data_IF_033412788521
#
_entry.id   IF_033412788521
#
_cell.length_a   1.000
_cell.length_b   1.000
_cell.length_c   1.000
_cell.angle_alpha   90.00
_cell.angle_beta   90.00
_cell.angle_gamma   90.00
#
_symmetry.space_group_name_H-M   'P 1'
#
loop_
_entity.id
_entity.type
_entity.pdbx_description
1 polymer ?
#
# COMPACT_ATOMS: atom_id res chain seq x y z
N UNK A 1 10.18 -5.05 19.71
CA UNK A 1 10.60 -4.18 18.80
C UNK A 1 9.87 -2.96 18.51
N UNK A 2 10.45 -1.85 18.60
CA UNK A 2 8.98 -0.42 17.45
C UNK A 2 9.65 -0.68 16.15
N UNK A 3 8.82 -0.32 15.72
CA UNK A 3 8.32 -0.02 14.15
C UNK A 3 7.78 0.92 13.79
N UNK A 4 7.86 2.18 12.97
CA UNK A 4 7.55 3.20 12.74
C UNK A 4 6.78 2.96 11.26
N UNK A 5 5.20 3.64 11.23
CA UNK A 5 4.93 2.68 9.83
C UNK A 5 5.27 4.30 8.92
N UNK A 6 5.91 4.47 8.07
CA UNK A 6 6.51 5.36 7.41
C UNK A 6 5.59 6.08 6.55
N UNK A 7 4.13 6.49 6.75
CA UNK A 7 3.02 6.71 5.94
C UNK A 7 2.49 8.24 6.64
N UNK A 8 1.99 9.09 6.05
CA UNK A 8 1.29 10.08 6.35
C UNK A 8 -0.62 9.75 5.75
N UNK A 9 -0.49 8.42 4.75
CA UNK A 9 -2.31 8.00 4.83
C UNK A 9 -2.69 7.56 5.78
N UNK A 10 -3.78 7.95 6.25
CA UNK A 10 -4.54 7.26 7.52
C UNK A 10 -5.36 5.91 7.09
N UNK A 11 -5.22 5.73 6.35
CA UNK A 11 -5.81 4.53 5.78
C UNK A 11 -4.79 3.49 5.57
N UNK A 12 -3.68 3.77 5.16
CA UNK A 12 -2.39 3.18 5.35
C UNK A 12 -2.14 2.43 6.93
N UNK A 13 -1.98 3.68 7.35
CA UNK A 13 -1.63 3.10 9.03
C UNK A 13 -2.92 2.89 9.57
N UNK A 14 -4.50 2.99 9.36
CA UNK A 14 -5.08 1.54 9.71
C UNK A 14 -4.95 0.34 9.82
N UNK A 15 -4.85 0.41 8.02
CA UNK A 15 -4.75 -1.26 7.89
C UNK A 15 -3.38 -2.15 8.41
N UNK A 16 -2.20 -1.11 8.99
CA UNK A 16 -1.27 -1.92 9.50
C UNK A 16 -1.19 -2.10 10.16
N UNK A 17 -2.11 -1.52 11.41
CA UNK A 17 -2.29 -2.05 12.64
C UNK A 17 -2.93 -3.23 12.75
N UNK A 18 -4.11 -2.93 11.77
CA UNK A 18 -5.01 -4.10 11.71
C UNK A 18 -4.51 -5.24 11.04
N UNK A 19 -3.81 -5.60 9.97
CA UNK A 19 -3.09 -6.32 9.85
C UNK A 19 -1.78 -6.90 10.64
N UNK A 20 -1.06 -6.23 11.59
CA UNK A 20 0.03 -6.39 12.13
C UNK A 20 -0.22 -6.73 13.68
N UNK A 21 -1.80 -6.63 14.04
CA UNK A 21 -2.20 -6.92 15.38
C UNK A 21 -1.42 -8.17 16.09
N UNK A 22 -1.13 -8.66 15.46
CA UNK A 22 -0.92 -10.19 16.01
C UNK A 22 0.57 -10.42 16.30
N UNK A 23 1.64 -9.43 15.73
CA UNK A 23 3.04 -9.63 16.04
C UNK A 23 3.31 -8.94 17.21
N UNK A 24 4.30 -9.45 18.15
CA UNK A 24 4.51 -8.73 19.38
C UNK A 24 5.90 -8.02 18.86
N UNK A 25 5.19 -6.86 18.26
CA UNK A 25 6.14 -5.66 17.79
C UNK A 25 4.75 -4.57 18.74
N UNK A 26 5.57 -2.77 18.71
CA UNK A 26 5.25 -1.93 18.51
C UNK A 26 5.09 -1.15 17.35
N UNK A 27 3.85 -0.64 16.68
CA UNK A 27 3.88 0.42 15.76
C UNK A 27 3.70 1.15 16.43
N UNK A 28 4.29 2.31 15.70
CA UNK A 28 4.32 4.06 15.73
C UNK A 28 4.10 5.26 14.71
N UNK A 29 3.21 6.19 14.56
CA UNK A 29 3.21 6.67 13.74
C UNK A 29 3.88 7.51 13.35
N UNK A 30 3.89 8.12 12.50
CA UNK A 30 5.33 9.46 12.11
C UNK A 30 5.15 10.27 13.09
N UNK A 31 3.58 10.99 13.32
CA UNK A 31 3.32 11.56 14.91
C UNK A 31 4.27 11.19 15.63
N UNK A 32 4.00 9.84 16.48
CA UNK A 32 4.45 9.21 17.76
C UNK A 32 5.78 9.12 17.79
N UNK A 33 6.72 10.32 16.62
CA UNK A 33 8.17 9.98 16.15
C UNK A 33 8.81 11.70 15.68
N UNK A 34 7.74 12.47 16.01
CA UNK A 34 7.61 13.67 15.33
C UNK A 34 7.90 13.99 14.08
N UNK A 35 8.06 13.23 12.84
CA UNK A 35 8.29 12.99 11.55
C UNK A 35 6.93 13.22 10.83
N UNK A 36 5.54 13.52 11.45
CA UNK A 36 4.82 14.03 10.65
C UNK A 36 4.76 15.03 9.54
N UNK A 37 5.44 15.90 9.74
CA UNK A 37 5.89 16.99 8.94
C UNK A 37 6.42 16.33 7.86
N UNK A 38 7.54 15.07 8.20
CA UNK A 38 8.60 14.61 7.10
C UNK A 38 8.24 14.11 5.46
N UNK A 39 8.07 14.86 4.57
CA UNK A 39 8.10 14.61 3.26
C UNK A 39 9.35 13.19 2.18
N UNK A 40 8.99 12.58 1.97
CA UNK A 40 10.15 11.46 0.89
C UNK A 40 9.55 11.86 -0.31
N UNK A 41 10.30 12.22 -1.11
CA UNK A 41 10.06 12.42 -2.47
C UNK A 41 9.91 11.05 -2.83
N UNK A 42 9.39 10.42 -3.83
CA UNK A 42 8.98 9.27 -4.37
C UNK A 42 9.73 9.40 -6.19
N UNK A 43 10.79 9.02 -5.81
CA UNK A 43 11.95 9.63 -6.96
C UNK A 43 12.46 8.24 -7.82
N UNK A 44 11.58 7.10 -7.37
CA UNK A 44 11.32 5.73 -8.15
C UNK A 44 11.21 5.54 -9.23
N UNK A 45 11.12 4.65 -9.85
CA UNK A 45 10.52 4.08 -11.37
C UNK A 45 9.54 3.01 -11.08
N UNK A 46 9.66 2.08 -10.20
CA UNK A 46 8.74 1.00 -9.38
C UNK A 46 8.37 1.33 -7.86
N UNK A 47 6.88 0.96 -7.94
CA UNK A 47 6.93 0.41 -6.12
C UNK A 47 8.09 0.11 -5.38
N UNK A 48 8.82 -1.20 -5.60
CA UNK A 48 9.83 -1.45 -4.96
C UNK A 48 11.14 -0.12 -4.53
N UNK A 49 11.45 0.46 -5.72
CA UNK A 49 12.50 1.46 -5.52
C UNK A 49 12.01 2.09 -4.15
N UNK A 50 10.43 3.30 -4.73
CA UNK A 50 10.30 4.20 -3.78
C UNK A 50 9.37 3.26 -2.23
N UNK A 51 9.29 2.37 -1.88
CA UNK A 51 9.25 1.47 -0.60
C UNK A 51 10.29 1.37 0.31
N UNK A 52 11.66 1.11 -0.58
CA UNK A 52 13.33 0.89 0.33
C UNK A 52 13.27 2.66 0.29
N UNK A 53 13.22 3.25 -0.44
CA UNK A 53 13.52 5.10 -0.17
C UNK A 53 12.84 5.63 1.08
N UNK A 54 11.56 5.52 1.09
CA UNK A 54 10.69 5.61 1.97
C UNK A 54 11.30 4.72 3.20
N UNK A 55 11.37 3.66 2.98
CA UNK A 55 11.67 2.44 4.32
C UNK A 55 13.03 3.40 5.36
N UNK A 56 13.73 3.91 4.15
CA UNK A 56 15.66 4.08 4.79
C UNK A 56 15.15 5.43 5.27
N UNK A 57 14.52 6.14 4.88
CA UNK A 57 14.28 7.85 5.01
C UNK A 57 13.96 8.08 6.56
N UNK A 58 13.01 7.64 6.68
CA UNK A 58 12.28 7.17 8.10
C UNK A 58 12.98 6.59 9.17
N UNK A 59 13.41 5.54 8.54
CA UNK A 59 14.29 4.68 9.78
C UNK A 59 15.48 5.52 9.99
N UNK A 60 16.13 5.92 9.25
CA UNK A 60 17.38 6.99 9.71
C UNK A 60 16.86 8.50 10.61
N UNK A 61 15.69 8.63 10.11
CA UNK A 61 15.29 10.16 10.98
C UNK A 61 14.78 9.92 12.11
N UNK A 62 14.18 8.72 12.25
CA UNK A 62 13.58 8.08 13.59
C UNK A 62 14.68 7.69 14.51
N UNK A 63 15.76 6.85 13.91
CA UNK A 63 16.80 5.81 14.50
C UNK A 63 15.99 4.60 14.79
N UNK A 64 15.00 4.52 14.23
CA UNK A 64 14.50 3.09 14.72
C UNK A 64 13.79 2.34 13.43
N UNK A 65 14.03 1.18 13.43
CA UNK A 65 12.98 0.45 12.37
C UNK A 65 11.77 1.00 11.60
N UNK A 66 12.17 1.11 10.32
CA UNK A 66 10.97 1.69 9.80
C UNK A 66 10.12 0.96 8.38
N UNK A 67 8.88 0.80 8.98
CA UNK A 67 7.99 0.12 7.58
C UNK A 67 7.88 1.37 6.84
N UNK A 68 7.97 1.22 5.36
CA UNK A 68 7.10 2.09 4.49
C UNK A 68 6.60 1.14 3.31
N UNK A 69 5.37 1.58 2.60
CA UNK A 69 5.16 0.67 1.57
C UNK A 69 4.94 2.17 0.06
N UNK A 70 4.94 1.24 -1.01
CA UNK A 70 4.47 2.05 -2.42
C UNK A 70 3.88 0.65 -2.76
N UNK A 71 2.09 1.77 -3.36
CA UNK A 71 1.33 1.25 -3.98
C UNK A 71 0.56 1.39 -4.88
N UNK A 72 -0.42 0.84 -6.04
CA UNK A 72 -0.48 1.56 -6.62
C UNK A 72 -1.47 0.58 -7.81
N UNK A 73 -2.76 0.99 -8.26
CA UNK A 73 -3.49 0.44 -9.61
C UNK A 73 -2.78 0.52 -10.76
N UNK A 74 -2.47 -0.56 -11.51
CA UNK A 74 -2.13 -0.73 -12.84
C UNK A 74 -3.46 -1.20 -13.55
N UNK A 75 -3.64 -0.65 -14.97
CA UNK A 75 -4.51 -1.45 -15.91
C UNK A 75 -3.95 -1.43 -16.99
N UNK A 76 -4.13 -2.66 -17.49
CA UNK A 76 -4.05 -3.31 -18.56
C UNK A 76 -3.84 -2.44 -19.87
N UNK A 77 -5.58 -1.69 -20.46
CA UNK A 77 -5.54 -1.24 -21.11
C UNK A 77 -4.85 0.28 -21.39
N UNK A 78 -4.33 0.70 -20.16
CA UNK A 78 -3.88 2.18 -19.79
C UNK A 78 -1.99 1.21 -19.75
N UNK A 79 -2.13 0.76 -20.42
CA UNK A 79 -0.40 0.15 -20.62
C UNK A 79 0.33 0.08 -18.75
N UNK A 80 -0.39 -0.40 -17.55
CA UNK A 80 -0.16 0.26 -16.84
C UNK A 80 -0.10 0.82 -15.46
N UNK A 81 -0.78 1.96 -16.60
CA UNK A 81 -1.27 3.55 -15.93
C UNK A 81 -2.38 3.05 -15.24
N UNK A 82 -2.20 4.16 -13.62
CA UNK A 82 -1.98 4.69 -13.06
C UNK A 82 -0.20 4.26 -12.27
N UNK A 83 -0.05 3.10 -11.93
CA UNK A 83 1.22 2.58 -11.66
C UNK A 83 1.94 3.30 -10.52
N UNK A 84 3.05 3.48 -10.45
CA UNK A 84 3.61 4.60 -9.49
C UNK A 84 3.05 5.56 -9.17
N UNK A 85 2.14 6.26 -9.92
CA UNK A 85 1.54 7.53 -10.53
C UNK A 85 0.33 7.55 -9.70
N UNK A 86 -0.45 6.36 -8.82
CA UNK A 86 -1.56 5.74 -8.82
C UNK A 86 -2.22 6.85 -7.28
N UNK A 87 -1.26 7.94 -6.69
CA UNK A 87 -1.48 8.86 -5.40
C UNK A 87 -1.64 10.12 -6.11
N UNK A 88 -1.42 10.80 -7.50
CA UNK A 88 -1.05 11.76 -8.01
C UNK A 88 -1.58 11.88 -9.50
N UNK A 89 -2.24 10.84 -9.87
CA UNK A 89 -3.04 10.84 -11.26
C UNK A 89 -4.40 11.81 -12.12
N UNK A 90 -3.86 12.06 -12.97
CA UNK A 90 -4.72 13.15 -13.52
C UNK A 90 -4.09 14.67 -13.14
N UNK A 91 -3.36 14.66 -12.34
CA UNK A 91 -2.45 15.82 -11.84
C UNK A 91 -2.58 16.39 -10.20
N UNK A 92 -2.03 17.38 -9.92
CA UNK A 92 -2.15 18.39 -8.90
C UNK A 92 -3.58 18.46 -8.48
N UNK A 93 -3.81 18.46 -7.11
CA UNK A 93 -5.58 19.00 -6.94
C UNK A 93 -6.47 18.03 -6.61
N UNK A 94 -6.49 17.08 -7.52
CA UNK A 94 -7.44 16.36 -7.84
C UNK A 94 -7.21 15.17 -6.03
N UNK A 95 -8.72 15.05 -5.65
CA UNK A 95 -8.92 13.90 -4.58
C UNK A 95 -9.13 12.57 -5.23
N UNK A 96 -9.42 11.55 -4.65
CA UNK A 96 -9.35 10.13 -4.85
C UNK A 96 -10.79 10.06 -5.61
N UNK A 97 -12.07 10.75 -5.59
CA UNK A 97 -12.94 11.09 -6.45
C UNK A 97 -12.65 11.48 -7.64
N UNK A 98 -12.15 12.38 -7.97
CA UNK A 98 -11.61 12.75 -8.91
C UNK A 98 -10.06 12.10 -9.56
N UNK A 99 -9.71 11.53 -8.98
CA UNK A 99 -8.60 10.39 -10.18
C UNK A 99 -9.53 9.33 -10.29
N UNK A 100 -10.45 8.68 -9.46
CA UNK A 100 -11.42 7.81 -10.02
C UNK A 100 -12.01 8.00 -11.53
N UNK A 101 -13.15 9.24 -11.32
CA UNK A 101 -14.25 9.68 -12.44
C UNK A 101 -12.38 10.41 -13.78
N UNK A 102 -11.58 10.42 -13.51
CA UNK A 102 -10.42 10.68 -14.30
C UNK A 102 -9.67 9.35 -15.16
N UNK A 103 -9.84 8.06 -14.21
CA UNK A 103 -9.57 6.73 -14.58
C UNK A 103 -10.61 6.44 -15.55
N UNK A 104 -11.85 6.33 -15.18
CA UNK A 104 -13.48 6.17 -15.19
C UNK A 104 -13.34 6.63 -17.20
N UNK A 105 -13.08 7.84 -17.05
CA UNK A 105 -13.17 8.69 -18.24
C UNK A 105 -12.06 7.61 -19.23
N UNK A 106 -11.21 7.58 -19.05
CA UNK A 106 -10.50 6.88 -19.95
C UNK A 106 -10.51 5.66 -20.30
N UNK A 107 -10.98 4.97 -19.78
CA UNK A 107 -12.15 3.55 -20.21
C UNK A 107 -12.82 3.66 -20.95
N UNK A 108 -13.64 4.58 -21.24
CA UNK A 108 -15.01 4.89 -21.86
C UNK A 108 -14.74 4.19 -23.08
N UNK A 109 -15.77 3.18 -23.55
CA UNK A 109 -15.55 2.37 -24.52
C UNK A 109 -14.65 1.31 -24.54
N UNK A 110 -13.85 1.77 -23.64
CA UNK A 110 -12.52 0.18 -23.58
C UNK A 110 -13.70 -0.93 -22.94
N UNK A 111 -13.99 -2.46 -23.10
CA UNK A 111 -14.26 -3.68 -22.83
C UNK A 111 -13.61 -4.69 -21.96
N UNK A 112 -11.71 -4.29 -22.06
CA UNK A 112 -11.08 -5.03 -21.64
C UNK A 112 -10.38 -4.06 -20.64
N UNK A 113 -10.92 -4.31 -19.30
CA UNK A 113 -10.43 -3.48 -17.96
C UNK A 113 -9.98 -4.08 -16.97
N UNK A 114 -9.09 -5.26 -16.90
CA UNK A 114 -8.24 -5.91 -16.58
C UNK A 114 -7.63 -4.97 -16.13
N UNK A 115 -6.92 -5.06 -14.80
CA UNK A 115 -6.26 -4.59 -13.74
C UNK A 115 -6.28 -5.22 -12.59
N UNK A 116 -4.97 -4.49 -11.99
CA UNK A 116 -4.09 -5.59 -10.70
C UNK A 116 -3.84 -4.26 -9.86
N UNK A 117 -4.03 -4.17 -8.41
CA UNK A 117 -3.22 -3.66 -7.43
C UNK A 117 -2.17 -4.24 -7.09
N UNK A 118 -0.77 -3.57 -6.91
CA UNK A 118 0.29 -3.86 -6.45
C UNK A 118 0.77 -3.47 -5.37
N UNK A 119 1.44 -3.97 -4.11
CA UNK A 119 1.88 -3.73 -2.54
C UNK A 119 3.39 -3.60 -2.80
N UNK A 120 4.38 -2.88 -2.64
CA UNK A 120 5.79 -3.58 -1.93
C UNK A 120 5.65 -2.49 -0.77
N UNK A 121 6.02 -3.75 0.18
CA UNK A 121 6.27 -3.16 1.43
C UNK A 121 7.91 -3.59 1.90
N UNK A 122 8.45 -2.70 2.41
CA UNK A 122 9.94 -2.48 2.88
C UNK A 122 10.41 -2.07 4.29
N UNK A 123 10.91 -2.69 5.07
CA UNK A 123 11.08 -2.64 6.15
C UNK A 123 12.90 -2.44 6.75
N UNK A 124 12.45 -1.26 6.96
CA UNK A 124 14.63 -0.83 6.79
C UNK A 124 15.22 -0.51 8.26
N UNK A 125 16.17 -1.10 8.62
CA UNK A 125 17.17 -0.70 9.62
C UNK A 125 17.75 0.90 9.82
N UNK A 126 17.67 1.15 11.37
CA UNK A 126 18.02 2.55 11.08
C UNK A 126 19.65 2.88 10.43
N UNK A 127 20.74 1.51 11.14
CA UNK A 127 21.91 1.56 11.02
C UNK A 127 22.32 0.72 9.68
N UNK A 128 21.67 -0.28 8.80
CA UNK A 128 21.56 -0.99 7.90
C UNK A 128 21.51 -0.77 6.53
N UNK A 129 21.88 -1.21 5.18
CA UNK A 129 21.43 -0.37 3.77
C UNK A 129 20.56 -1.42 3.46
N UNK A 130 20.55 -2.54 4.22
CA UNK A 130 19.29 -3.73 3.68
C UNK A 130 17.73 -3.75 4.29
N UNK A 131 17.01 -4.01 3.71
CA UNK A 131 15.54 -4.32 3.91
C UNK A 131 14.83 -5.63 3.78
N UNK A 132 13.73 -5.69 4.84
CA UNK A 132 13.24 -6.75 4.83
C UNK A 132 12.13 -6.44 2.93
N UNK A 133 12.00 -7.26 2.17
CA UNK A 133 10.97 -6.99 1.06
C UNK A 133 10.12 -7.55 1.09
N UNK A 134 9.03 -7.68 1.15
CA UNK A 134 7.58 -8.77 0.68
C UNK A 134 6.38 -7.45 -0.60
N UNK A 135 6.07 -8.33 -1.34
CA UNK A 135 5.21 -7.82 -2.66
C UNK A 135 4.19 -8.86 -2.22
N UNK A 136 2.65 -8.01 -3.11
CA UNK A 136 1.37 -8.55 -2.95
C UNK A 136 0.56 -8.19 -3.75
N UNK A 137 0.20 -9.04 -4.77
CA UNK A 137 -0.63 -8.28 -5.91
C UNK A 137 -1.87 -8.94 -5.67
N UNK A 138 -3.34 -7.94 -6.24
CA UNK A 138 -4.25 -8.28 -5.69
C UNK A 138 -4.93 -8.34 -7.52
N UNK A 139 -4.90 -9.21 -8.30
CA UNK A 139 -5.69 -9.16 -9.94
C UNK A 139 -7.13 -9.11 -9.71
N UNK A 140 -8.06 -8.56 -11.07
CA UNK A 140 -9.20 -7.77 -10.84
C UNK A 140 -9.46 -7.31 -12.03
N UNK A 141 -10.73 -6.25 -12.36
CA UNK A 141 -11.06 -5.24 -13.11
C UNK A 141 -11.37 -4.15 -12.61
N UNK A 142 -11.51 -3.26 -13.46
CA UNK A 142 -12.30 -1.63 -13.15
C UNK A 142 -13.35 -1.94 -13.44
N UNK A 143 -14.65 -1.65 -12.75
CA UNK A 143 -15.95 -1.48 -12.66
C UNK A 143 -16.13 -0.65 -14.01
N UNK A 144 -17.62 -0.15 -14.36
CA UNK A 144 -17.76 0.94 -15.24
C UNK A 144 -17.92 1.64 -14.55
N UNK A 145 -18.48 2.16 -13.42
CA UNK A 145 -19.05 3.31 -12.55
C UNK A 145 -18.22 3.06 -10.96
N UNK A 146 -18.55 4.06 -10.37
CA UNK A 146 -18.40 3.68 -9.14
C UNK A 146 -19.45 3.24 -8.30
N UNK A 147 -18.63 2.46 -7.31
CA UNK A 147 -19.40 2.20 -6.36
C UNK A 147 -20.34 2.79 -5.09
N UNK A 148 -21.51 2.75 -4.23
CA UNK A 148 -22.06 3.73 -3.58
C UNK A 148 -21.27 3.04 -2.23
N UNK A 149 -20.29 2.25 -2.31
CA UNK A 149 -19.38 1.29 -1.48
C UNK A 149 -18.59 2.78 -0.07
N UNK A 150 -18.58 2.36 0.73
CA UNK A 150 -17.67 3.92 1.41
C UNK A 150 -16.31 3.42 1.89
N UNK A 151 -15.94 2.08 1.65
CA UNK A 151 -15.51 1.36 2.67
C UNK A 151 -13.30 1.32 1.64
N UNK A 152 -12.59 1.36 2.66
CA UNK A 152 -11.33 1.93 1.81
C UNK A 152 -11.09 3.26 1.06
N UNK A 153 -10.35 3.56 0.46
CA UNK A 153 -9.89 4.48 -0.05
C UNK A 153 -9.11 4.76 -1.43
N UNK A 154 -8.92 5.46 -1.91
CA UNK A 154 -7.90 5.36 -3.64
C UNK A 154 -8.95 5.24 -4.36
N UNK A 155 -8.60 3.58 -5.19
CA UNK A 155 -9.42 2.69 -6.03
C UNK A 155 -9.95 2.22 -5.90
N UNK A 156 -10.37 1.44 -4.34
CA UNK A 156 -10.91 0.55 -4.37
C UNK A 156 -13.01 0.63 -4.09
N UNK A 157 -13.63 1.73 -5.26
CA UNK A 157 -14.87 1.89 -4.94
C UNK A 157 -14.86 1.67 -6.77
N UNK A 158 -13.58 1.59 -7.53
CA UNK A 158 -14.13 1.06 -8.99
C UNK A 158 -13.28 -0.33 -9.38
N UNK A 159 -12.41 -0.74 -8.34
CA UNK A 159 -11.74 -2.21 -8.24
C UNK A 159 -12.37 -3.24 -7.77
N UNK A 160 -12.71 -4.18 -8.63
CA UNK A 160 -13.35 -5.27 -8.29
C UNK A 160 -12.56 -6.60 -8.41
N UNK A 161 -12.06 -7.08 -7.35
CA UNK A 161 -11.05 -8.49 -7.24
C UNK A 161 -11.42 -9.48 -8.42
N UNK A 162 -10.44 -10.40 -8.31
CA UNK A 162 -11.13 -11.65 -9.14
C UNK A 162 -11.37 -12.35 -8.32
N UNK A 163 -12.83 -13.11 -8.50
CA UNK A 163 -13.78 -13.91 -7.98
C UNK A 163 -14.84 -13.56 -7.03
N UNK A 164 -14.53 -11.76 -6.83
CA UNK A 164 -16.00 -11.21 -6.56
C UNK A 164 -16.71 -10.41 -8.09
N UNK A 165 -17.90 -10.32 -7.40
CA UNK A 165 -18.92 -9.36 -8.51
C UNK A 165 -18.98 -7.94 -7.79
N UNK A 166 -18.56 -7.53 -6.45
CA UNK A 166 -18.60 -6.33 -6.26
C UNK A 166 -17.15 -6.18 -5.90
N UNK A 167 -16.99 -4.61 -5.81
CA UNK A 167 -16.16 -3.51 -5.68
C UNK A 167 -14.84 -3.64 -3.95
N UNK A 168 -13.97 -3.49 -3.94
CA UNK A 168 -13.55 -3.20 -2.46
C UNK A 168 -14.07 -2.17 -1.77
N UNK A 169 -14.76 -1.24 -2.12
CA UNK A 169 -15.10 -0.11 -1.73
C UNK A 169 -16.85 -0.73 -0.74
N UNK A 170 -17.19 -1.63 -1.52
CA UNK A 170 -18.36 -2.91 -1.10
C UNK A 170 -18.23 -3.85 0.10
N UNK A 171 -17.13 -3.73 -0.17
CA UNK A 171 -16.59 -5.25 0.39
C UNK A 171 -16.05 -4.94 1.86
N UNK A 172 -16.82 -6.20 2.49
CA UNK A 172 -16.01 -6.39 4.55
C UNK A 172 -14.74 -6.05 4.48
N UNK A 173 -14.12 -4.80 5.52
CA UNK A 173 -12.48 -4.89 5.55
C UNK A 173 -12.19 -5.83 5.94
N UNK A 174 -12.36 -7.14 6.64
CA UNK A 174 -11.99 -8.66 6.75
C UNK A 174 -11.76 -9.22 5.87
N UNK A 175 -12.77 -9.24 4.44
CA UNK A 175 -12.50 -9.64 3.18
C UNK A 175 -11.24 -9.28 2.55
N UNK A 176 -11.33 -7.62 2.33
CA UNK A 176 -10.48 -6.53 1.60
C UNK A 176 -9.07 -7.24 2.50
N UNK A 177 -8.59 -7.53 3.94
CA UNK A 177 -7.46 -7.81 4.41
C UNK A 177 -7.44 -9.27 3.73
N UNK A 178 -7.55 -10.21 3.61
CA UNK A 178 -7.81 -11.25 2.80
C UNK A 178 -7.01 -11.35 1.94
N UNK A 179 -7.63 -10.78 0.92
CA UNK A 179 -7.74 -10.79 -0.52
C UNK A 179 -6.67 -9.47 -1.29
N UNK A 180 -6.49 -8.34 -0.75
CA UNK A 180 -5.74 -7.28 -0.77
C UNK A 180 -4.04 -7.43 -1.36
N UNK A 181 -3.84 -6.70 -2.16
CA UNK A 181 -2.61 -6.33 -2.48
C UNK A 181 -1.69 -6.08 -1.26
N UNK A 182 -2.01 -5.29 0.04
CA UNK A 182 -1.41 -5.27 0.99
C UNK A 182 -1.52 -5.68 2.01
N UNK A 183 -2.64 -6.87 1.93
CA UNK A 183 -3.04 -7.94 2.81
C UNK A 183 -2.08 -8.82 2.23
N UNK A 184 -1.60 -9.52 1.20
CA UNK A 184 -0.67 -10.40 0.81
C UNK A 184 0.33 -10.37 1.14
N UNK A 185 0.68 -8.57 0.62
CA UNK A 185 2.41 -8.34 1.29
C UNK A 185 2.62 -8.38 2.69
N UNK A 186 1.55 -8.02 3.52
CA UNK A 186 1.95 -7.98 5.05
C UNK A 186 1.73 -9.50 5.59
N UNK A 187 1.23 -10.24 5.11
CA UNK A 187 1.10 -12.06 5.44
C UNK A 187 2.72 -12.19 5.41
N UNK A 188 3.35 -12.00 4.04
CA UNK A 188 4.46 -12.30 3.77
C UNK A 188 5.88 -11.68 4.67
N UNK A 189 5.41 -10.67 4.60
CA UNK A 189 6.05 -9.82 5.91
C UNK A 189 6.21 -9.78 7.41
N UNK A 190 4.73 -10.93 7.72
CA UNK A 190 4.89 -11.24 9.09
C UNK A 190 5.31 -12.57 8.87
N UNK A 191 6.10 -13.32 7.98
CA UNK A 191 6.28 -14.88 8.33
C UNK A 191 8.30 -14.52 8.53
N UNK A 192 8.53 -12.81 7.47
CA UNK A 192 9.91 -12.77 7.63
C UNK A 192 10.48 -11.78 8.96
N UNK A 193 9.17 -10.68 9.66
CA UNK A 193 9.97 -10.65 11.21
C UNK A 193 8.96 -11.72 11.76
N UNK A 194 8.73 -12.69 11.82
CA UNK A 194 9.00 -13.51 13.02
C UNK A 194 10.08 -14.11 12.99
N UNK A 195 10.32 -15.19 11.59
CA UNK A 195 11.91 -15.13 11.83
C UNK A 195 13.15 -14.25 12.02
N UNK A 196 12.67 -12.99 11.73
CA UNK A 196 13.87 -12.04 12.28
C UNK A 196 13.84 -11.85 14.03
N UNK A 197 12.89 -12.08 14.72
CA UNK A 197 12.35 -12.00 15.93
C UNK A 197 12.86 -12.71 17.00
N UNK A 198 12.90 -14.53 15.87
CA UNK A 198 12.95 -15.33 16.48
C UNK A 198 15.14 -15.79 16.57
N UNK A 199 15.32 -15.20 15.59
CA UNK A 199 16.85 -15.30 15.72
C UNK A 199 17.64 -14.40 16.80
N UNK A 200 17.02 -12.98 16.71
CA UNK A 200 17.38 -12.20 17.93
C UNK A 200 17.10 -12.49 19.76
N UNK A 201 16.54 -13.82 20.02
CA UNK A 201 16.55 -14.22 21.20
C UNK A 201 17.57 -15.22 21.33
N UNK A 202 18.52 -14.54 22.36
CA UNK A 202 19.31 -15.55 23.15
C UNK A 202 19.27 -16.92 23.24
N UNK A 203 19.73 -17.62 22.31
CA UNK A 203 20.05 -19.45 22.78
C UNK A 203 20.75 -19.84 24.00
#
# INVERSE_FOLDING_TARGET
MEIVIGTTNPGKVKEYRELLADIPITLLSLDDVNLGHMDVPETGETFMANAQLKAKAYAQASGKFALADDSGLCVDALNGAPGVYSARYGGEGLDDAGRRQKLLEQLTGVTQRTAYFECVIAVAHPQQQTCLIAQGVCEGKIALEESSGAQGFGYDAIFIPDGYDRTFGDLEAHIKHQISHRGRAARKLIVMLQAFLSDDLPK
#
